data_IF_837765443069
#
_entry.id   IF_837765443069
#
_cell.length_a   1.000
_cell.length_b   1.000
_cell.length_c   1.000
_cell.angle_alpha   90.00
_cell.angle_beta   90.00
_cell.angle_gamma   90.00
#
_symmetry.space_group_name_H-M   'P 1'
#
loop_
_entity.id
_entity.type
_entity.pdbx_description
1 polymer ?
#
# COMPACT_ATOMS: atom_id res chain seq x y z
N UNK A 1 -16.61 9.87 -11.83
CA UNK A 1 -16.02 9.88 -10.17
C UNK A 1 -15.23 8.58 -9.88
N UNK A 2 -14.93 7.69 -10.93
CA UNK A 2 -14.06 6.46 -10.70
C UNK A 2 -12.70 6.28 -11.39
N UNK A 3 -12.49 7.31 -12.40
CA UNK A 3 -11.13 7.73 -12.97
C UNK A 3 -9.69 8.20 -11.66
N UNK A 4 -9.98 8.24 -9.94
CA UNK A 4 -8.93 8.41 -9.24
C UNK A 4 -8.94 7.37 -8.25
N UNK A 5 -9.60 6.18 -8.34
CA UNK A 5 -9.49 5.16 -7.54
C UNK A 5 -8.69 4.47 -8.37
N UNK A 6 -7.52 3.65 -7.50
CA UNK A 6 -6.24 2.75 -7.56
C UNK A 6 -7.33 1.29 -7.45
N UNK A 7 -6.29 0.55 -8.78
CA UNK A 7 -7.22 -0.33 -9.09
C UNK A 7 -6.97 -2.06 -7.95
N UNK A 8 -5.48 -0.95 -7.08
CA UNK A 8 -5.15 -2.03 -6.14
C UNK A 8 -4.91 -0.97 -4.59
N UNK A 9 -5.63 -1.03 -3.74
CA UNK A 9 -5.40 -0.18 -2.62
C UNK A 9 -4.03 -0.45 -1.61
N UNK A 10 -3.35 0.48 -1.44
CA UNK A 10 -2.43 1.04 -0.56
C UNK A 10 -2.53 1.00 0.88
N UNK A 11 -2.12 0.49 1.70
CA UNK A 11 -2.32 0.11 2.97
C UNK A 11 -0.49 0.99 4.00
N UNK A 12 -1.02 1.77 4.41
CA UNK A 12 0.09 2.58 5.49
C UNK A 12 -0.27 2.02 6.67
N UNK A 13 1.09 2.29 7.77
CA UNK A 13 0.71 2.40 9.25
C UNK A 13 1.03 3.59 9.61
N UNK A 14 -0.14 4.77 10.16
CA UNK A 14 -0.14 5.55 10.77
C UNK A 14 0.07 5.36 11.71
N UNK A 15 1.62 5.54 12.66
CA UNK A 15 1.61 5.45 13.97
C UNK A 15 1.55 3.92 14.29
N UNK A 16 1.52 3.49 15.66
CA UNK A 16 1.61 2.38 16.40
C UNK A 16 0.83 1.74 15.99
N UNK A 17 -0.44 1.86 15.75
CA UNK A 17 -1.78 0.68 16.14
C UNK A 17 -2.95 1.15 14.58
N UNK A 18 -2.57 2.51 14.11
CA UNK A 18 -3.70 2.24 13.08
C UNK A 18 -2.99 1.93 11.51
N UNK A 19 -3.93 1.06 10.58
CA UNK A 19 -3.81 1.10 9.08
C UNK A 19 -4.66 1.73 8.43
N UNK A 20 -4.32 2.51 7.74
CA UNK A 20 -5.36 3.43 6.71
C UNK A 20 -5.12 2.52 5.27
N UNK A 21 -6.15 2.63 5.04
CA UNK A 21 -5.96 1.98 3.60
C UNK A 21 -6.43 3.48 2.36
N UNK A 22 -5.21 3.43 1.29
CA UNK A 22 -4.76 4.20 0.56
C UNK A 22 -6.07 3.70 -0.80
N UNK A 23 -6.89 4.60 -0.95
CA UNK A 23 -8.03 3.28 -2.10
C UNK A 23 -8.13 4.68 -3.57
N UNK A 24 -7.71 5.93 -3.47
CA UNK A 24 -7.83 6.86 -4.40
C UNK A 24 -6.46 7.96 -4.54
N UNK A 25 -6.16 8.44 -5.32
CA UNK A 25 -5.65 9.73 -5.09
C UNK A 25 -5.81 11.01 -4.57
N UNK A 26 -6.66 11.04 -4.00
CA UNK A 26 -7.20 12.10 -2.84
C UNK A 26 -7.22 11.59 -1.53
N UNK A 27 -7.24 10.76 -1.01
CA UNK A 27 -6.84 9.34 -0.04
C UNK A 27 -5.35 9.66 0.30
N UNK A 28 -4.21 9.34 -1.08
CA UNK A 28 -2.94 9.43 -1.04
C UNK A 28 -2.40 10.96 -0.60
N UNK A 29 -3.26 12.15 -1.40
CA UNK A 29 -2.57 13.13 -1.32
C UNK A 29 -3.20 13.91 0.39
N UNK A 30 -4.36 13.57 0.77
CA UNK A 30 -4.67 13.99 2.13
C UNK A 30 -3.55 13.41 3.01
N UNK A 31 -2.92 12.08 2.94
CA UNK A 31 -2.07 11.61 3.61
C UNK A 31 -0.61 12.46 3.40
N UNK A 32 -0.27 12.65 2.41
CA UNK A 32 0.94 13.51 1.96
C UNK A 32 0.63 14.73 2.74
N UNK A 33 -0.58 15.40 3.09
CA UNK A 33 -0.64 17.07 3.23
C UNK A 33 -0.19 16.55 4.92
N UNK A 34 -1.16 15.64 5.76
CA UNK A 34 -0.58 15.80 6.85
C UNK A 34 0.49 14.93 7.20
N UNK A 35 1.40 14.41 6.79
CA UNK A 35 2.93 14.08 6.49
C UNK A 35 3.44 14.86 7.27
N UNK A 36 3.96 15.07 8.55
CA UNK A 36 4.75 15.11 9.34
C UNK A 36 6.24 15.99 8.34
N UNK A 37 6.25 17.42 8.83
CA UNK A 37 7.49 18.37 8.25
C UNK A 37 9.07 18.06 8.07
N UNK A 38 9.33 17.84 9.49
CA UNK A 38 10.57 16.79 9.72
C UNK A 38 10.70 15.73 8.90
N UNK A 39 9.62 14.81 8.23
CA UNK A 39 10.15 13.66 7.70
C UNK A 39 10.40 13.31 6.57
N UNK A 40 9.94 15.04 5.80
CA UNK A 40 9.78 14.96 4.32
C UNK A 40 10.57 15.08 3.60
N UNK A 41 11.01 14.09 3.38
CA UNK A 41 12.27 13.88 1.95
C UNK A 41 12.01 14.05 0.60
N UNK A 42 13.06 13.93 0.38
CA UNK A 42 13.21 14.46 -1.51
C UNK A 42 12.33 13.24 -2.27
N UNK A 43 11.89 12.19 -1.58
CA UNK A 43 10.72 10.99 -2.16
C UNK A 43 9.41 11.49 -1.75
N UNK A 44 9.53 11.94 -0.47
CA UNK A 44 7.74 12.92 -0.37
C UNK A 44 7.49 13.39 -1.43
N UNK A 45 8.40 14.40 -1.55
CA UNK A 45 8.28 15.43 -3.10
C UNK A 45 8.34 14.70 -4.25
N UNK A 46 8.54 13.95 -4.62
CA UNK A 46 8.29 13.35 -5.59
C UNK A 46 7.16 12.59 -5.41
N UNK A 47 6.81 11.45 -4.61
CA UNK A 47 5.15 11.28 -4.45
C UNK A 47 4.25 12.29 -4.31
N UNK A 48 4.58 13.60 -4.07
CA UNK A 48 3.53 14.72 -3.63
C UNK A 48 3.50 15.19 -5.29
N UNK A 49 4.11 15.44 -5.73
CA UNK A 49 3.98 15.99 -7.60
C UNK A 49 3.49 14.62 -8.15
N UNK A 50 3.99 13.37 -8.04
CA UNK A 50 3.02 12.39 -9.03
C UNK A 50 1.47 12.23 -9.05
N UNK A 51 1.04 12.34 -6.98
CA UNK A 51 -0.11 12.37 -6.97
C UNK A 51 -0.86 13.60 -7.42
N UNK A 52 -0.33 14.94 -7.24
CA UNK A 52 -0.76 15.46 -8.15
C UNK A 52 -1.07 15.89 -9.14
N UNK A 53 -0.52 15.70 -10.28
CA UNK A 53 -0.61 15.32 -11.52
C UNK A 53 -1.47 14.42 -11.94
N UNK A 54 -1.56 13.57 -11.31
CA UNK A 54 -2.62 11.92 -11.48
C UNK A 54 -4.34 13.01 -11.14
N UNK A 55 -3.61 13.87 -10.56
CA UNK A 55 -5.19 14.61 -9.89
C UNK A 55 -5.78 15.65 -10.60
N UNK A 56 -4.62 16.53 -11.47
CA UNK A 56 -5.25 17.23 -12.61
C UNK A 56 -4.37 17.42 -13.46
N UNK A 57 -4.11 16.20 -14.38
CA UNK A 57 -3.88 15.94 -15.81
C UNK A 57 -4.10 14.32 -15.90
N UNK A 58 -3.88 13.90 -17.22
CA UNK A 58 -3.89 12.84 -17.61
C UNK A 58 -2.93 11.96 -17.29
N UNK A 59 -2.22 12.08 -15.52
CA UNK A 59 -1.11 10.92 -15.79
C UNK A 59 -1.68 9.94 -15.11
N UNK A 60 -0.83 8.56 -15.49
CA UNK A 60 -1.15 7.12 -15.14
C UNK A 60 -1.26 7.20 -13.28
N UNK A 61 -2.36 6.86 -13.04
CA UNK A 61 -3.03 6.53 -11.93
C UNK A 61 -1.68 5.62 -11.36
N UNK A 62 -1.66 4.45 -12.16
CA UNK A 62 -0.72 3.41 -11.57
C UNK A 62 1.04 3.84 -11.17
N UNK A 63 1.54 5.20 -12.03
CA UNK A 63 2.74 5.60 -11.90
C UNK A 63 2.36 6.45 -10.46
N UNK A 64 1.62 7.17 -10.10
CA UNK A 64 1.16 7.88 -8.68
C UNK A 64 1.33 6.80 -8.01
N UNK A 65 0.23 5.75 -7.73
CA UNK A 65 0.07 4.86 -6.97
C UNK A 65 1.85 4.04 -6.55
N UNK A 66 2.57 4.06 -7.65
CA UNK A 66 3.57 3.30 -7.48
C UNK A 66 4.95 3.90 -6.89
N UNK A 67 4.56 5.91 -6.66
CA UNK A 67 5.74 6.78 -5.87
C UNK A 67 5.25 6.92 -4.92
N UNK A 68 3.81 6.75 -4.53
CA UNK A 68 3.25 6.69 -3.35
C UNK A 68 4.16 5.52 -2.58
N UNK A 69 3.79 4.29 -3.28
CA UNK A 69 4.13 3.00 -2.64
C UNK A 69 5.66 3.19 -2.08
N UNK A 70 6.00 3.61 -3.58
CA UNK A 70 8.03 4.00 -3.22
C UNK A 70 8.11 4.93 -2.08
N UNK A 71 7.72 5.88 -1.53
CA UNK A 71 7.32 6.80 -0.67
C UNK A 71 7.22 6.05 0.46
N UNK A 72 6.07 5.08 0.81
CA UNK A 72 5.57 4.50 2.17
C UNK A 72 6.69 3.47 2.27
N UNK A 73 6.95 2.73 1.35
CA UNK A 73 8.51 1.44 1.33
C UNK A 73 9.75 2.26 1.98
N UNK A 74 10.04 3.54 1.64
CA UNK A 74 11.19 4.25 1.94
C UNK A 74 11.33 4.92 3.79
N UNK A 75 10.08 5.06 3.85
CA UNK A 75 9.71 6.06 5.35
C UNK A 75 9.19 4.55 6.27
N UNK A 76 9.39 2.96 5.71
CA UNK A 76 8.36 1.95 6.26
C UNK A 76 7.79 1.77 7.44
N UNK A 77 6.59 2.58 6.51
CA UNK A 77 5.00 2.33 6.70
C UNK A 77 3.89 1.43 5.98
N UNK A 78 4.46 0.96 4.81
CA UNK A 78 4.31 0.08 3.73
C UNK A 78 3.37 -1.45 5.04
N UNK A 79 2.45 -1.23 4.94
CA UNK A 79 2.24 -2.49 5.38
C UNK A 79 1.70 -3.53 4.02
N UNK A 80 2.95 -4.61 4.20
CA UNK A 80 2.71 -5.34 3.07
C UNK A 80 1.12 -6.11 3.19
N UNK A 81 0.23 -6.44 2.20
CA UNK A 81 -1.17 -7.21 2.83
C UNK A 81 -0.64 -9.00 2.58
N UNK A 82 0.47 -9.23 2.90
CA UNK A 82 0.41 -10.47 3.03
C UNK A 82 0.26 -10.49 4.25
N UNK A 83 -0.85 -10.93 4.62
CA UNK A 83 -1.49 -11.69 6.11
C UNK A 83 -1.72 -12.82 5.18
N UNK A 84 -0.40 -14.09 5.17
CA UNK A 84 -0.74 -15.81 4.81
C UNK A 84 -1.85 -15.73 5.52
N UNK A 85 -3.07 -16.44 5.19
CA UNK A 85 -4.19 -16.77 6.18
C UNK A 85 -3.67 -17.69 6.92
N UNK A 86 -4.09 -17.76 8.06
CA UNK A 86 -3.92 -19.35 8.86
C UNK A 86 -3.88 -20.40 8.76
N UNK A 87 -5.08 -20.50 7.53
CA UNK A 87 -5.17 -22.17 7.13
C UNK A 87 -4.01 -22.29 5.91
N UNK A 88 -3.12 -21.44 5.38
CA UNK A 88 -2.06 -21.72 4.61
C UNK A 88 -0.81 -22.22 5.06
N UNK A 89 -0.78 -22.08 6.50
CA UNK A 89 0.51 -22.78 7.18
C UNK A 89 -0.11 -23.80 8.22
N UNK A 90 -1.23 -24.26 7.87
CA UNK A 90 -1.41 -25.66 8.31
C UNK A 90 -0.70 -26.86 8.01
N UNK A 91 0.55 -27.64 8.74
CA UNK A 91 1.00 -28.61 7.76
C UNK A 91 0.28 -29.48 7.84
N UNK A 92 -0.18 -30.30 6.38
CA UNK A 92 -1.19 -30.82 5.81
C UNK A 92 -0.72 -32.13 6.78
N UNK A 93 -1.55 -32.95 7.54
CA UNK A 93 -1.90 -34.02 8.15
C UNK A 93 -2.30 -35.17 7.07
N UNK A 94 -2.00 -35.67 6.06
CA UNK A 94 -2.64 -36.57 4.79
C UNK A 94 -0.96 -37.11 4.20
N UNK A 95 -0.55 -37.81 5.02
CA UNK A 95 -0.05 -39.30 4.01
C UNK A 95 0.90 -40.07 5.23
N UNK A 96 -0.12 -40.74 5.62
CA UNK A 96 -0.24 -42.28 5.23
C UNK A 96 -1.15 -42.87 5.82
N UNK A 97 -2.36 -43.43 5.20
CA UNK A 97 -3.23 -44.53 5.61
C UNK A 97 -2.71 -45.78 4.80
N UNK A 98 -2.80 -47.22 5.90
CA UNK A 98 -2.05 -48.03 4.97
C UNK A 98 -2.38 -49.01 4.07
N UNK A 99 -1.80 -49.93 3.94
CA UNK A 99 -2.74 -51.37 3.46
C UNK A 99 -1.93 -52.24 3.93
N UNK A 100 -2.69 -53.44 4.18
CA UNK A 100 -2.09 -54.86 4.42
C UNK A 100 -1.23 -55.76 3.32
N UNK A 101 -0.75 -56.59 4.25
CA UNK A 101 -0.30 -57.85 3.31
C UNK A 101 0.22 -58.69 4.70
#
# INVERSE_FOLDING_TARGET
MSDRIFDNPIFVKDGNVRIQEISCLEDALEFLYDWPKNRRGPIYQTALRACQRAFDSDFPRSAARDAFASFAKSVRILEEATMPMPWMLAPNPSRSGGVIA
#
